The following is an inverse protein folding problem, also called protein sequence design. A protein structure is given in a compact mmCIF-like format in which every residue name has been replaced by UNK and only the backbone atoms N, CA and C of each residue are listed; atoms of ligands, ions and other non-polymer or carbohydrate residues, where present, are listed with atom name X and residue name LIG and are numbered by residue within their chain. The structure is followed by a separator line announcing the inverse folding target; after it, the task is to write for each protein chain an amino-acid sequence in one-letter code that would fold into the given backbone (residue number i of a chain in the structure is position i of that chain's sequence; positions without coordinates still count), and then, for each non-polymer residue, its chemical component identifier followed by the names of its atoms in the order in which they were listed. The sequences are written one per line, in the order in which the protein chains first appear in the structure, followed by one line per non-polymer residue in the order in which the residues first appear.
data_IF_880939561675
#
_entry.id   IF_880939561675
#
_cell.length_a   1.000
_cell.length_b   1.000
_cell.length_c   1.000
_cell.angle_alpha   90.00
_cell.angle_beta   90.00
_cell.angle_gamma   90.00
#
_symmetry.space_group_name_H-M   'P 1'
#
loop_
_entity.id
_entity.type
_entity.pdbx_description
1 polymer ?
#
# COMPACT_ATOMS: atom_id res chain seq x y z
N UNK A 1 -54.73 17.70 58.42
CA UNK A 1 -54.41 16.40 57.09
C UNK A 1 -52.58 17.38 56.65
N UNK A 2 -52.41 15.95 56.03
CA UNK A 2 -50.68 16.39 55.74
C UNK A 2 -50.37 16.80 54.10
N UNK A 3 -49.44 16.77 53.68
CA UNK A 3 -48.13 16.48 53.39
C UNK A 3 -47.53 17.64 53.10
N UNK A 4 -46.39 18.09 53.79
CA UNK A 4 -45.13 19.17 53.32
C UNK A 4 -43.86 18.05 52.58
N UNK A 5 -44.06 17.74 51.17
CA UNK A 5 -43.29 17.48 50.08
C UNK A 5 -41.86 17.91 50.29
N UNK A 6 -41.25 17.96 50.87
CA UNK A 6 -39.22 18.20 50.58
C UNK A 6 -39.36 17.85 49.66
N UNK A 7 -38.71 18.80 48.43
CA UNK A 7 -37.85 18.31 47.46
C UNK A 7 -36.26 18.41 47.88
N UNK A 8 -36.08 16.97 47.63
CA UNK A 8 -34.51 16.86 47.99
C UNK A 8 -33.83 17.21 46.39
N UNK A 9 -33.12 19.05 46.11
CA UNK A 9 -32.54 19.07 45.48
C UNK A 9 -30.95 18.54 45.85
N UNK A 10 -30.36 17.15 45.50
CA UNK A 10 -29.22 16.81 45.46
C UNK A 10 -28.27 17.59 44.54
N UNK A 11 -27.46 18.36 45.17
CA UNK A 11 -26.57 19.53 45.38
C UNK A 11 -25.48 18.57 44.02
N UNK A 12 -25.72 19.05 42.67
CA UNK A 12 -24.95 18.22 41.93
C UNK A 12 -23.56 18.70 41.73
N UNK A 13 -22.60 18.16 42.38
CA UNK A 13 -20.95 19.06 42.92
C UNK A 13 -20.72 19.15 41.08
N UNK A 14 -20.52 20.13 40.96
CA UNK A 14 -19.92 20.06 39.69
C UNK A 14 -17.93 20.33 40.02
N UNK A 15 -17.82 19.34 38.88
CA UNK A 15 -16.21 19.15 38.51
C UNK A 15 -15.85 20.43 38.67
N UNK A 16 -14.56 21.37 39.42
CA UNK A 16 -13.65 22.38 38.88
C UNK A 16 -13.22 23.12 37.99
N UNK A 17 -13.25 24.52 37.63
CA UNK A 17 -12.31 24.72 36.22
C UNK A 17 -11.03 24.46 36.39
N UNK A 18 -10.41 24.57 37.23
CA UNK A 18 -8.97 23.94 37.36
C UNK A 18 -8.64 22.58 37.73
N UNK A 19 -9.26 22.12 37.60
CA UNK A 19 -9.66 20.27 37.43
C UNK A 19 -9.75 20.09 35.93
N UNK A 20 -10.37 20.32 35.55
CA UNK A 20 -10.34 20.64 34.18
C UNK A 20 -9.44 21.48 33.13
N UNK A 21 -8.97 22.46 33.87
CA UNK A 21 -7.83 22.32 32.72
C UNK A 21 -6.67 22.22 32.91
N UNK A 22 -6.34 21.56 34.26
CA UNK A 22 -4.86 20.50 34.17
C UNK A 22 -5.04 19.31 33.29
N UNK A 23 -6.26 18.90 33.62
CA UNK A 23 -6.46 17.34 32.72
C UNK A 23 -6.15 17.90 31.19
N UNK A 24 -6.84 19.20 30.37
CA UNK A 24 -6.84 19.59 29.33
C UNK A 24 -5.11 19.38 28.95
N UNK A 25 -4.07 20.57 29.68
CA UNK A 25 -3.18 20.39 29.69
C UNK A 25 -1.90 19.28 29.51
N UNK A 26 -2.53 18.10 30.65
CA UNK A 26 -2.02 16.93 30.51
C UNK A 26 -1.86 16.33 28.98
N UNK A 27 -3.75 16.18 28.67
CA UNK A 27 -3.54 15.42 27.44
C UNK A 27 -3.22 16.87 26.39
N UNK A 28 -2.97 17.68 26.26
CA UNK A 28 -2.42 18.37 25.04
C UNK A 28 -0.97 17.88 25.28
N UNK A 29 -0.33 18.04 26.48
CA UNK A 29 1.14 17.08 26.22
C UNK A 29 1.32 15.83 25.62
N UNK A 30 0.66 15.28 25.97
CA UNK A 30 0.54 13.21 25.57
C UNK A 30 0.21 13.39 23.78
N UNK A 31 -1.19 14.24 24.16
CA UNK A 31 -0.82 14.14 21.97
C UNK A 31 -0.05 14.35 21.78
N UNK A 32 1.04 16.10 22.27
CA UNK A 32 1.96 16.45 21.28
C UNK A 32 3.18 15.75 21.01
N UNK A 33 3.48 14.36 22.22
CA UNK A 33 4.14 13.40 22.22
C UNK A 33 3.86 12.13 21.35
N UNK A 34 2.66 11.87 21.01
CA UNK A 34 2.25 10.71 20.08
C UNK A 34 1.97 10.80 19.08
N UNK A 35 1.58 12.21 18.65
CA UNK A 35 1.48 12.29 16.98
C UNK A 35 3.06 11.82 16.12
N UNK A 36 3.93 11.99 16.48
CA UNK A 36 5.12 11.66 15.73
C UNK A 36 5.33 10.71 16.12
N UNK A 37 5.31 9.52 16.49
CA UNK A 37 5.13 8.11 16.67
C UNK A 37 4.13 7.18 15.80
N UNK A 38 3.09 7.73 15.84
CA UNK A 38 2.39 7.26 14.98
C UNK A 38 2.14 7.53 13.39
N UNK A 39 2.69 8.79 13.03
CA UNK A 39 3.03 9.16 11.78
C UNK A 39 3.80 7.87 11.17
N UNK A 40 5.02 7.90 12.00
CA UNK A 40 5.93 7.04 11.31
C UNK A 40 5.43 5.51 11.56
N UNK A 41 4.52 5.28 11.97
CA UNK A 41 4.01 4.01 12.20
C UNK A 41 3.19 3.67 10.96
N UNK A 42 2.74 5.03 10.42
CA UNK A 42 1.18 4.89 9.55
C UNK A 42 2.18 4.24 8.26
N UNK A 43 3.57 5.08 7.87
CA UNK A 43 4.07 5.09 6.98
C UNK A 43 4.74 3.63 6.96
N UNK A 44 5.42 3.15 7.68
CA UNK A 44 5.43 1.75 8.01
C UNK A 44 4.42 1.03 7.45
N UNK A 45 3.27 0.95 8.35
CA UNK A 45 2.14 0.19 7.31
C UNK A 45 1.70 -0.02 6.11
N UNK A 46 2.22 1.65 5.41
CA UNK A 46 1.75 1.76 4.04
C UNK A 46 2.68 0.96 2.97
N UNK A 47 4.57 1.08 3.78
CA UNK A 47 5.28 0.04 2.91
C UNK A 47 5.29 -1.24 3.24
N UNK A 48 4.80 -1.76 4.32
CA UNK A 48 4.10 -3.53 4.35
C UNK A 48 2.97 -3.71 3.61
N UNK A 49 2.20 -3.24 3.72
CA UNK A 49 1.34 -3.22 2.61
C UNK A 49 1.63 -3.46 0.88
N UNK A 50 2.64 -2.21 0.72
CA UNK A 50 2.51 -2.33 -0.99
C UNK A 50 3.72 -3.15 -1.04
N UNK A 51 4.46 -3.71 -0.26
CA UNK A 51 5.18 -4.93 0.10
C UNK A 51 4.52 -6.29 -0.54
N UNK A 52 3.61 -6.05 0.52
CA UNK A 52 2.77 -7.82 0.21
C UNK A 52 1.98 -7.54 -0.90
N UNK A 53 1.43 -6.41 -1.27
CA UNK A 53 0.49 -6.40 -2.50
C UNK A 53 1.67 -6.60 -4.01
N UNK A 54 2.82 -5.90 -4.38
CA UNK A 54 3.88 -6.44 -5.00
C UNK A 54 4.25 -7.47 -4.87
N UNK A 55 4.45 -8.12 -3.66
CA UNK A 55 4.80 -9.66 -3.67
C UNK A 55 3.49 -10.78 -4.61
N UNK A 56 2.21 -10.43 -4.46
CA UNK A 56 1.57 -10.83 -5.09
C UNK A 56 1.49 -10.46 -6.83
N UNK A 57 1.74 -9.71 -6.60
CA UNK A 57 2.12 -8.83 -8.32
C UNK A 57 3.07 -9.60 -8.84
N UNK A 58 4.21 -10.00 -8.10
CA UNK A 58 5.52 -10.59 -8.75
C UNK A 58 4.96 -12.20 -9.21
N UNK A 59 4.51 -12.52 -8.28
CA UNK A 59 3.90 -14.28 -7.91
C UNK A 59 3.17 -13.94 -8.94
N UNK A 60 2.07 -13.38 -9.58
CA UNK A 60 1.14 -13.19 -10.55
C UNK A 60 1.90 -13.24 -11.92
N UNK A 61 2.78 -12.27 -12.07
CA UNK A 61 3.85 -12.14 -13.13
C UNK A 61 4.45 -13.16 -13.70
N UNK A 62 5.19 -14.16 -12.74
CA UNK A 62 6.06 -14.95 -12.80
C UNK A 62 5.12 -16.18 -12.68
N UNK A 63 3.75 -16.37 -12.60
CA UNK A 63 3.12 -17.24 -13.01
C UNK A 63 2.53 -17.61 -14.61
N UNK A 64 1.99 -16.11 -14.95
CA UNK A 64 1.81 -15.97 -16.60
C UNK A 64 3.12 -16.23 -17.34
N UNK A 65 4.53 -15.85 -16.85
CA UNK A 65 5.80 -15.42 -17.52
C UNK A 65 5.69 -16.64 -17.70
N UNK A 66 5.88 -17.66 -16.54
CA UNK A 66 5.68 -19.32 -16.55
C UNK A 66 5.01 -20.33 -18.07
N UNK A 67 3.91 -19.81 -18.01
CA UNK A 67 2.89 -20.11 -19.13
C UNK A 67 3.43 -19.97 -20.48
N UNK A 68 3.46 -18.58 -20.77
CA UNK A 68 3.90 -18.07 -22.23
C UNK A 68 5.16 -18.40 -22.43
N UNK A 69 6.56 -18.87 -21.69
CA UNK A 69 7.53 -19.89 -21.61
C UNK A 69 7.55 -21.07 -22.09
N UNK A 70 6.62 -21.66 -21.63
CA UNK A 70 6.11 -23.13 -22.28
C UNK A 70 5.77 -23.18 -23.32
N UNK A 71 5.03 -22.19 -23.88
CA UNK A 71 4.01 -22.21 -25.00
C UNK A 71 4.89 -21.03 -26.30
N UNK A 72 6.15 -20.48 -25.96
CA UNK A 72 6.33 -19.48 -26.81
C UNK A 72 7.83 -19.51 -26.81
N UNK A 73 8.52 -19.86 -25.76
CA UNK A 73 9.82 -20.19 -25.19
C UNK A 73 10.17 -18.43 -24.68
N UNK A 74 12.08 -18.42 -24.53
CA UNK A 74 12.05 -17.42 -24.33
C UNK A 74 12.29 -15.86 -25.14
N UNK A 75 11.57 -15.97 -26.13
CA UNK A 75 11.68 -14.93 -27.47
C UNK A 75 10.31 -14.32 -26.91
N UNK A 76 9.05 -14.69 -26.47
CA UNK A 76 8.14 -13.83 -25.83
C UNK A 76 8.21 -13.38 -24.90
N UNK A 77 9.24 -13.39 -23.80
CA UNK A 77 9.50 -12.26 -22.73
C UNK A 77 10.65 -11.63 -22.70
N UNK A 78 10.21 -10.46 -24.08
CA UNK A 78 10.86 -9.35 -23.92
C UNK A 78 10.39 -8.57 -22.94
N UNK A 79 11.05 -6.85 -23.35
CA UNK A 79 11.04 -5.76 -22.73
C UNK A 79 9.66 -5.21 -22.68
N UNK A 80 8.77 -5.56 -23.49
CA UNK A 80 7.47 -5.12 -23.98
C UNK A 80 6.33 -5.95 -23.51
N UNK A 81 6.82 -7.05 -23.07
CA UNK A 81 5.78 -8.09 -22.84
C UNK A 81 4.58 -8.05 -21.74
N UNK A 82 5.14 -7.11 -20.87
CA UNK A 82 3.61 -6.47 -20.14
C UNK A 82 2.62 -5.58 -21.09
N UNK A 83 3.00 -4.83 -22.06
CA UNK A 83 2.24 -4.09 -23.03
C UNK A 83 1.78 -5.11 -23.98
N UNK A 84 2.21 -6.10 -24.16
CA UNK A 84 1.52 -7.21 -25.13
C UNK A 84 0.07 -7.38 -24.57
N UNK A 85 -0.75 -7.55 -25.61
CA UNK A 85 -2.17 -8.50 -25.26
C UNK A 85 -2.11 -9.89 -25.72
N UNK A 86 -2.54 -10.01 -24.30
CA UNK A 86 -2.47 -11.67 -24.20
C UNK A 86 -3.67 -11.99 -25.06
N UNK A 87 -4.35 -13.44 -25.32
CA UNK A 87 -5.59 -14.03 -25.55
C UNK A 87 -6.69 -13.58 -25.09
N UNK A 88 -7.68 -12.83 -25.13
CA UNK A 88 -8.75 -11.72 -24.54
C UNK A 88 -8.68 -10.73 -24.61
N UNK A 89 -7.76 -9.92 -25.44
CA UNK A 89 -7.79 -8.72 -25.54
C UNK A 89 -7.31 -7.69 -24.00
N UNK A 90 -6.73 -8.12 -23.46
CA UNK A 90 -5.94 -7.87 -22.23
C UNK A 90 -4.60 -7.83 -22.05
N UNK A 91 -3.95 -6.74 -21.74
CA UNK A 91 -2.95 -6.82 -21.66
C UNK A 91 -2.09 -7.58 -20.62
N UNK A 92 -0.69 -7.89 -20.45
CA UNK A 92 -0.34 -8.96 -19.80
C UNK A 92 -0.30 -8.20 -18.56
N UNK A 93 -0.34 -6.72 -18.63
CA UNK A 93 -0.30 -6.00 -17.51
C UNK A 93 -1.90 -6.48 -16.61
N UNK A 94 -2.59 -5.66 -17.32
CA UNK A 94 -4.28 -6.03 -16.83
C UNK A 94 -4.30 -7.49 -16.60
N UNK A 95 -3.73 -8.52 -16.71
CA UNK A 95 -3.79 -10.14 -16.50
C UNK A 95 -3.16 -10.17 -15.23
N UNK A 96 -1.93 -9.68 -14.91
CA UNK A 96 -1.42 -9.73 -13.64
C UNK A 96 -2.01 -8.98 -12.56
N UNK A 97 -2.54 -7.63 -13.15
CA UNK A 97 -3.41 -7.31 -11.78
C UNK A 97 -4.37 -8.13 -11.53
N UNK A 98 -4.75 -8.34 -12.70
CA UNK A 98 -6.55 -9.03 -11.93
C UNK A 98 -6.09 -10.09 -11.51
N UNK A 99 -5.01 -11.07 -11.50
CA UNK A 99 -4.90 -12.16 -10.74
C UNK A 99 -3.89 -12.08 -9.24
N UNK A 100 -3.51 -11.12 -9.32
CA UNK A 100 -3.13 -10.22 -7.95
C UNK A 100 -4.35 -9.63 -7.14
N UNK A 101 -5.44 -9.50 -7.99
CA UNK A 101 -6.79 -8.91 -6.74
C UNK A 101 -6.44 -7.71 -6.46
N UNK A 102 -5.72 -6.44 -7.78
CA UNK A 102 -5.35 -5.64 -7.67
C UNK A 102 -6.59 -4.71 -8.55
N UNK A 103 -7.27 -3.28 -7.67
CA UNK A 103 -7.72 -2.71 -8.82
C UNK A 103 -6.90 -1.41 -9.03
N UNK A 104 -6.37 -1.14 -10.33
CA UNK A 104 -5.59 0.75 -10.45
C UNK A 104 -6.74 1.30 -9.90
N UNK A 105 -6.07 2.48 -9.23
CA UNK A 105 -6.35 4.02 -9.05
C UNK A 105 -5.72 4.86 -10.14
N UNK A 106 -6.83 6.24 -10.19
CA UNK A 106 -6.02 6.90 -10.99
C UNK A 106 -6.22 8.38 -10.06
N UNK A 107 -5.22 9.07 -9.55
CA UNK A 107 -5.11 10.51 -8.91
C UNK A 107 -4.55 11.85 -10.00
N UNK A 108 -4.81 12.70 -9.77
CA UNK A 108 -4.56 14.23 -10.71
C UNK A 108 -3.47 14.93 -9.34
N UNK A 109 -2.32 15.08 -9.52
CA UNK A 109 -1.63 15.92 -9.01
C UNK A 109 -0.70 16.71 -9.94
N UNK A 110 -1.15 18.09 -9.41
CA UNK A 110 -0.39 19.41 -10.30
C UNK A 110 -0.50 19.65 -11.89
N UNK A 111 -1.68 18.43 -11.91
CA UNK A 111 -2.34 18.30 -13.73
C UNK A 111 -1.99 17.34 -14.24
N UNK A 112 -1.24 16.27 -13.14
CA UNK A 112 -0.73 15.12 -14.18
C UNK A 112 -1.21 14.00 -13.56
N UNK A 113 -1.65 13.02 -14.50
CA UNK A 113 -2.62 11.66 -14.07
C UNK A 113 -1.41 10.79 -13.17
N UNK A 114 -1.37 10.41 -12.15
CA UNK A 114 -0.86 9.10 -11.34
C UNK A 114 -1.67 8.10 -11.40
N UNK A 115 -1.13 6.84 -11.72
CA UNK A 115 -1.33 5.62 -11.51
C UNK A 115 -0.87 4.72 -10.15
N UNK A 116 -1.74 3.94 -9.75
CA UNK A 116 -1.41 3.28 -8.42
C UNK A 116 -2.06 2.01 -8.69
N UNK A 117 -1.25 1.10 -8.56
CA UNK A 117 -1.40 -0.33 -8.39
C UNK A 117 -1.15 -0.71 -9.98
N UNK A 118 -0.34 0.02 -10.02
CA UNK A 118 0.97 0.39 -11.60
C UNK A 118 2.29 -0.85 -11.76
N UNK A 119 2.40 -1.18 -13.17
CA UNK A 119 3.51 -1.83 -13.08
C UNK A 119 3.75 -1.00 -14.02
N UNK A 120 5.29 -0.21 -13.70
CA UNK A 120 5.91 0.82 -14.77
C UNK A 120 6.79 -0.26 -15.83
N UNK A 121 7.69 -1.10 -15.25
CA UNK A 121 8.80 -2.24 -15.58
C UNK A 121 8.61 -3.08 -15.16
N UNK A 122 9.22 -4.95 -16.26
CA UNK A 122 9.13 -5.61 -15.88
C UNK A 122 9.86 -6.31 -16.42
N UNK A 123 11.08 -6.87 -16.07
CA UNK A 123 11.71 -7.59 -17.06
C UNK A 123 12.29 -8.90 -16.24
N UNK A 124 13.10 -9.98 -17.22
CA UNK A 124 13.07 -11.47 -17.03
C UNK A 124 14.76 -11.46 -17.13
N UNK A 125 15.26 -12.18 -16.35
CA UNK A 125 16.83 -13.07 -16.78
C UNK A 125 16.73 -13.63 -17.89
N UNK A 126 18.17 -13.71 -18.55
CA UNK A 126 18.43 -13.50 -20.00
C UNK A 126 17.75 -15.57 -20.40
N UNK A 127 16.65 -15.61 -21.22
CA UNK A 127 16.62 -17.11 -21.78
C UNK A 127 15.78 -18.08 -20.60
N UNK A 128 15.58 -17.04 -19.41
CA UNK A 128 14.60 -17.54 -18.62
C UNK A 128 13.10 -17.27 -18.22
N UNK A 129 11.96 -17.68 -18.13
CA UNK A 129 11.38 -17.30 -17.21
C UNK A 129 10.88 -17.23 -15.96
N UNK A 130 12.15 -16.29 -15.47
CA UNK A 130 12.41 -15.56 -14.19
C UNK A 130 12.16 -14.10 -13.81
N UNK A 131 11.51 -13.61 -13.29
CA UNK A 131 11.60 -11.96 -13.34
C UNK A 131 13.09 -11.74 -12.99
N UNK A 132 13.74 -10.37 -13.37
CA UNK A 132 14.94 -10.07 -12.80
C UNK A 132 14.30 -8.93 -12.17
N UNK A 133 13.40 -7.81 -12.78
CA UNK A 133 13.19 -6.69 -12.36
C UNK A 133 11.76 -6.42 -12.24
N UNK A 134 11.31 -5.67 -11.25
CA UNK A 134 9.95 -5.45 -11.27
C UNK A 134 9.88 -4.22 -10.27
N UNK A 135 9.19 -2.94 -11.23
CA UNK A 135 9.14 -1.84 -10.98
C UNK A 135 7.35 -1.61 -10.75
N UNK A 136 7.00 -1.14 -9.18
CA UNK A 136 5.51 -1.28 -9.49
C UNK A 136 4.81 -0.38 -8.03
N UNK A 137 3.86 0.65 -8.26
CA UNK A 137 3.57 1.30 -7.33
C UNK A 137 1.93 1.14 -7.19
N UNK A 138 2.57 0.89 -5.63
CA UNK A 138 1.06 0.19 -5.04
C UNK A 138 -0.16 1.45 -4.77
N UNK A 139 -1.25 0.39 -4.35
CA UNK A 139 -2.20 1.24 -4.26
C UNK A 139 -2.38 2.88 -3.61
N UNK A 140 -1.30 2.57 -2.59
CA UNK A 140 -1.05 3.30 -1.53
C UNK A 140 -0.28 5.00 -2.22
N UNK A 141 0.50 4.31 -3.14
CA UNK A 141 0.99 5.53 -3.81
C UNK A 141 2.70 5.56 -3.44
N UNK A 142 3.47 3.67 -3.04
CA UNK A 142 4.75 3.57 -2.38
C UNK A 142 5.27 3.22 -3.57
N UNK A 143 6.38 3.33 -4.23
CA UNK A 143 7.13 3.33 -5.18
C UNK A 143 7.87 1.86 -5.16
N UNK A 144 7.54 0.51 -5.47
CA UNK A 144 8.81 -0.40 -4.81
C UNK A 144 9.52 -0.92 -6.24
N UNK A 145 10.49 -1.43 -6.11
CA UNK A 145 11.72 -1.81 -7.08
C UNK A 145 11.71 -3.79 -6.86
N UNK A 146 11.88 -4.38 -7.22
CA UNK A 146 12.30 -6.24 -7.09
C UNK A 146 13.42 -5.66 -8.12
N UNK A 147 14.90 -6.12 -7.62
CA UNK A 147 16.01 -6.62 -7.85
C UNK A 147 17.04 -7.22 -7.15
N UNK A 148 18.08 -7.88 -7.36
CA UNK A 148 19.21 -7.97 -6.96
C UNK A 148 19.92 -7.13 -6.09
N UNK A 149 20.01 -7.25 -5.09
CA UNK A 149 21.08 -6.80 -4.17
C UNK A 149 22.43 -6.61 -4.22
N UNK A 150 23.05 -5.79 -4.00
CA UNK A 150 25.00 -6.10 -3.51
C UNK A 150 25.24 -7.47 -2.91
N UNK A 151 24.60 -7.96 -2.11
CA UNK A 151 25.11 -9.43 -2.63
C UNK A 151 24.27 -10.41 -3.34
N UNK A 152 23.48 -10.22 -4.40
CA UNK A 152 22.91 -11.24 -5.05
C UNK A 152 21.46 -11.80 -4.47
N UNK A 153 20.96 -11.16 -3.69
CA UNK A 153 19.91 -11.83 -3.08
C UNK A 153 18.86 -10.84 -3.87
N UNK A 154 17.38 -11.20 -4.14
CA UNK A 154 16.03 -10.65 -4.33
C UNK A 154 15.57 -9.92 -3.48
N UNK A 155 15.32 -8.94 -3.74
CA UNK A 155 14.31 -7.63 -2.39
C UNK A 155 13.20 -6.49 -3.35
N UNK A 156 13.14 -6.64 -2.38
CA UNK A 156 12.00 -5.04 -2.62
C UNK A 156 12.57 -3.70 -2.06
N UNK A 157 12.72 -2.95 -2.45
CA UNK A 157 13.04 -1.73 -2.12
C UNK A 157 12.34 -0.96 -2.32
N UNK A 158 11.90 0.23 -1.51
CA UNK A 158 11.18 1.59 -1.62
C UNK A 158 12.35 2.40 -2.61
N UNK A 159 11.29 3.10 -3.15
CA UNK A 159 11.79 4.03 -4.50
C UNK A 159 11.46 5.00 -4.14
N UNK A 160 12.35 6.51 -3.87
CA UNK A 160 11.47 7.79 -3.70
C UNK A 160 11.01 8.34 -5.31
#
# INVERSE_FOLDING_TARGET
MNENRRNGRKALKGFTLVEIIVVLVILAILAAAMIPALTGYIDKAKERTAIAEARNVLTAAQTLASEEYGLHGAKALDSDWITKTASGDKTYEDKILDLADITPKTSSEGGTTVKYGDITALTFDSGKAKIATLEYTSTGGTKLKYAKNSSGDYEFTVVE
#
